data_IF_699338365398
#
_entry.id   IF_699338365398
#
_cell.length_a   1.000
_cell.length_b   1.000
_cell.length_c   1.000
_cell.angle_alpha   90.00
_cell.angle_beta   90.00
_cell.angle_gamma   90.00
#
_symmetry.space_group_name_H-M   'P 1'
#
loop_
_entity.id
_entity.type
_entity.pdbx_description
1 polymer ?
#
# COMPACT_ATOMS: atom_id res chain seq x y z
N UNK A 1 -4.87 -25.73 -46.56
CA UNK A 1 -4.64 -26.08 -45.24
C UNK A 1 -3.89 -24.95 -44.31
N UNK A 2 -4.55 -23.88 -43.68
CA UNK A 2 -4.04 -23.09 -43.04
C UNK A 2 -2.87 -23.17 -42.41
N UNK A 3 -1.59 -22.74 -42.28
CA UNK A 3 -0.75 -22.55 -41.40
C UNK A 3 -1.25 -21.86 -40.36
N UNK A 4 -1.71 -22.51 -39.55
CA UNK A 4 -2.11 -21.72 -37.79
C UNK A 4 -0.80 -20.99 -37.60
N UNK A 5 -0.13 -20.04 -37.68
CA UNK A 5 1.18 -19.61 -37.19
C UNK A 5 0.78 -18.50 -35.72
N UNK A 6 0.89 -19.92 -35.11
CA UNK A 6 0.77 -19.69 -33.48
C UNK A 6 1.63 -18.02 -33.14
N UNK A 7 1.57 -17.17 -32.66
CA UNK A 7 2.73 -16.40 -32.38
C UNK A 7 2.71 -16.48 -31.28
N UNK A 8 3.70 -16.96 -30.64
CA UNK A 8 4.65 -17.30 -29.65
C UNK A 8 4.95 -16.37 -28.96
N UNK A 9 4.84 -15.75 -27.82
CA UNK A 9 5.31 -14.55 -27.48
C UNK A 9 6.26 -14.59 -26.62
N UNK A 10 7.27 -14.19 -26.81
CA UNK A 10 8.94 -14.24 -26.27
C UNK A 10 8.78 -13.45 -24.72
N UNK A 11 9.30 -14.61 -23.61
CA UNK A 11 9.12 -14.58 -21.95
C UNK A 11 10.15 -13.04 -21.79
N UNK A 12 11.27 -12.62 -22.72
CA UNK A 12 11.37 -11.16 -22.31
C UNK A 12 10.42 -10.36 -22.31
N UNK A 13 9.53 -10.28 -23.48
CA UNK A 13 8.52 -9.32 -23.37
C UNK A 13 7.04 -9.64 -22.09
N UNK A 14 7.44 -10.94 -22.12
CA UNK A 14 6.56 -10.77 -20.37
C UNK A 14 7.22 -10.49 -19.61
N UNK A 15 8.18 -10.38 -19.27
CA UNK A 15 9.08 -10.05 -17.80
C UNK A 15 8.95 -8.73 -18.04
N UNK A 16 9.36 -7.90 -19.26
CA UNK A 16 9.33 -7.02 -19.48
C UNK A 16 8.17 -6.18 -19.13
N UNK A 17 6.62 -6.45 -19.50
CA UNK A 17 5.45 -5.63 -19.49
C UNK A 17 5.54 -5.87 -17.87
N UNK A 18 5.65 -7.08 -17.08
CA UNK A 18 5.43 -6.90 -15.51
C UNK A 18 6.59 -6.05 -15.03
N UNK A 19 7.60 -5.94 -15.37
CA UNK A 19 7.98 -5.04 -14.44
C UNK A 19 7.95 -3.23 -14.73
N UNK A 20 7.95 -3.15 -15.97
CA UNK A 20 7.29 -2.23 -16.54
C UNK A 20 5.89 -1.38 -15.76
N UNK A 21 4.66 -2.49 -15.30
CA UNK A 21 3.55 -2.66 -14.73
C UNK A 21 3.85 -2.20 -13.46
N UNK A 22 4.47 -3.34 -12.88
CA UNK A 22 5.13 -2.84 -11.06
C UNK A 22 5.76 -1.46 -10.78
N UNK A 23 6.56 -1.00 -11.96
CA UNK A 23 7.10 0.51 -11.68
C UNK A 23 6.12 1.07 -11.84
N UNK A 24 5.09 1.39 -12.85
CA UNK A 24 4.07 2.39 -12.90
C UNK A 24 3.39 2.08 -11.63
N UNK A 25 2.77 1.09 -11.87
CA UNK A 25 1.87 0.71 -10.41
C UNK A 25 2.11 1.35 -9.05
N UNK A 26 3.48 1.07 -8.43
CA UNK A 26 4.11 1.72 -7.75
C UNK A 26 4.09 3.34 -7.53
N UNK A 27 4.18 3.87 -8.60
CA UNK A 27 4.20 5.99 -8.72
C UNK A 27 2.83 5.88 -7.99
N UNK A 28 1.89 5.09 -9.10
CA UNK A 28 0.43 5.20 -9.41
C UNK A 28 -0.43 5.39 -8.07
N UNK A 29 0.41 4.29 -6.94
CA UNK A 29 -0.32 4.43 -5.33
C UNK A 29 -0.40 5.95 -4.55
N UNK A 30 0.38 6.79 -5.26
CA UNK A 30 0.09 8.15 -4.50
C UNK A 30 -0.96 8.78 -5.52
N UNK A 31 -1.41 8.14 -5.94
CA UNK A 31 -2.44 9.31 -7.05
C UNK A 31 -3.37 9.82 -6.31
N UNK A 32 -3.69 9.88 -5.06
CA UNK A 32 -4.32 10.37 -3.88
C UNK A 32 -3.53 11.06 -3.52
N UNK A 33 -2.76 11.10 -2.91
CA UNK A 33 -2.13 12.24 -2.12
C UNK A 33 -2.61 13.75 -2.04
N UNK A 34 -2.87 14.28 -0.85
CA UNK A 34 -3.41 16.00 -1.14
C UNK A 34 -2.08 16.87 -1.61
N UNK A 35 -1.41 15.93 -0.79
CA UNK A 35 -0.28 17.44 -1.28
C UNK A 35 1.05 16.77 -1.62
N UNK A 36 1.84 16.91 -3.01
CA UNK A 36 3.25 16.25 -2.83
C UNK A 36 4.17 16.34 -2.28
N UNK A 37 4.15 17.05 -1.44
CA UNK A 37 4.98 17.30 -0.03
C UNK A 37 4.65 16.03 0.61
N UNK A 38 4.49 15.38 1.30
CA UNK A 38 3.40 14.17 1.26
C UNK A 38 3.74 12.96 0.68
N UNK A 39 4.77 12.58 -0.01
CA UNK A 39 4.96 11.88 -1.29
C UNK A 39 6.37 11.32 -1.01
N UNK A 40 6.31 10.72 0.50
CA UNK A 40 6.99 9.56 1.40
C UNK A 40 7.40 8.55 0.79
N UNK A 41 8.63 8.08 0.48
CA UNK A 41 8.88 6.71 0.25
C UNK A 41 8.41 5.77 1.48
N UNK A 42 7.25 4.61 0.94
CA UNK A 42 7.21 3.87 2.05
C UNK A 42 7.42 2.30 1.09
N UNK A 43 7.78 1.63 2.24
CA UNK A 43 8.70 -0.03 2.16
C UNK A 43 7.52 -0.70 1.88
N UNK A 44 5.85 -0.80 2.78
CA UNK A 44 4.77 -1.53 2.27
C UNK A 44 4.35 -1.20 1.06
N UNK A 45 4.22 0.43 0.53
CA UNK A 45 3.92 0.31 -0.86
C UNK A 45 4.99 -0.24 -2.22
N UNK A 46 6.23 -0.45 -1.69
CA UNK A 46 7.27 -1.24 -2.67
C UNK A 46 6.74 -2.47 -2.72
N UNK A 47 6.60 -3.39 -1.42
CA UNK A 47 6.20 -4.98 -1.45
C UNK A 47 5.00 -5.21 -1.41
N UNK A 48 4.03 -4.11 -1.79
CA UNK A 48 2.21 -4.41 -2.34
C UNK A 48 2.72 -4.13 -3.87
N UNK A 49 3.76 -3.53 -4.30
CA UNK A 49 3.61 -3.07 -5.69
C UNK A 49 4.10 -4.65 -6.37
N UNK A 50 5.36 -5.45 -5.60
CA UNK A 50 5.77 -6.45 -6.05
C UNK A 50 4.94 -7.27 -5.73
N UNK A 51 3.98 -7.79 -4.66
CA UNK A 51 2.70 -8.61 -4.21
C UNK A 51 1.92 -8.36 -5.65
N UNK A 52 1.73 -7.33 -6.18
CA UNK A 52 0.29 -6.88 -7.59
C UNK A 52 1.08 -7.46 -8.78
N UNK A 53 2.42 -7.26 -8.88
CA UNK A 53 3.35 -8.33 -9.99
C UNK A 53 3.20 -9.48 -9.81
N UNK A 54 3.47 -10.59 -9.08
CA UNK A 54 3.30 -11.92 -8.92
C UNK A 54 1.77 -12.39 -8.94
N UNK A 55 0.72 -11.21 -8.90
CA UNK A 55 -0.65 -11.47 -9.03
C UNK A 55 -0.46 -11.37 -10.49
N UNK A 56 -0.25 -9.87 -10.97
CA UNK A 56 -0.40 -9.85 -12.74
C UNK A 56 -0.02 -11.32 -13.19
N UNK A 57 1.10 -11.52 -12.77
CA UNK A 57 2.04 -12.86 -13.90
C UNK A 57 0.91 -14.43 -13.90
N UNK A 58 0.55 -14.45 -12.61
CA UNK A 58 -0.57 -15.46 -12.50
C UNK A 58 -1.52 -15.24 -13.48
N UNK A 59 -2.08 -14.07 -13.09
CA UNK A 59 -3.77 -14.17 -14.02
C UNK A 59 -3.10 -14.01 -15.43
N UNK A 60 -1.75 -13.15 -16.13
CA UNK A 60 -2.05 -12.71 -17.45
C UNK A 60 -1.37 -14.43 -18.30
N UNK A 61 -0.56 -15.27 -17.31
CA UNK A 61 0.20 -16.41 -17.99
C UNK A 61 -1.20 -17.61 -17.70
N UNK A 62 -1.86 -17.14 -17.24
CA UNK A 62 -3.13 -18.21 -17.21
C UNK A 62 -4.26 -17.71 -18.48
N UNK A 63 -4.46 -16.91 -18.60
CA UNK A 63 -5.08 -16.33 -19.31
C UNK A 63 -4.37 -16.54 -21.10
N UNK A 64 -3.27 -16.29 -21.14
CA UNK A 64 -2.04 -16.24 -22.36
C UNK A 64 -1.62 -17.26 -22.46
N UNK A 65 -1.90 -18.56 -22.07
CA UNK A 65 -1.29 -20.00 -21.52
C UNK A 65 -0.57 -20.59 -22.87
N UNK A 66 -1.61 -20.60 -24.17
CA UNK A 66 -0.66 -20.91 -25.51
C UNK A 66 -0.15 -20.11 -25.87
N UNK A 67 0.16 -19.12 -25.50
CA UNK A 67 1.15 -18.02 -26.66
C UNK A 67 2.73 -18.44 -26.23
N UNK A 68 3.12 -18.71 -25.13
CA UNK A 68 4.07 -19.41 -24.01
C UNK A 68 4.60 -20.92 -24.67
N UNK A 69 5.88 -20.76 -24.66
CA UNK A 69 6.78 -21.90 -25.44
C UNK A 69 7.12 -22.43 -23.79
N UNK A 70 7.32 -23.99 -23.91
CA UNK A 70 7.62 -24.54 -22.61
C UNK A 70 6.86 -25.18 -21.37
N UNK A 71 6.13 -25.91 -21.72
CA UNK A 71 5.49 -26.49 -19.99
C UNK A 71 6.26 -26.13 -19.24
N UNK A 72 7.11 -26.84 -18.55
CA UNK A 72 8.17 -26.33 -17.33
C UNK A 72 8.93 -25.17 -16.99
N UNK A 73 8.92 -24.20 -18.28
CA UNK A 73 8.78 -22.25 -17.89
C UNK A 73 7.39 -22.00 -17.03
N UNK A 74 6.32 -22.76 -18.03
CA UNK A 74 5.01 -21.95 -17.66
C UNK A 74 4.97 -22.59 -15.91
N UNK A 75 4.91 -23.62 -15.51
CA UNK A 75 5.03 -24.02 -14.56
C UNK A 75 5.36 -23.84 -13.62
N UNK A 76 7.07 -23.06 -14.32
CA UNK A 76 8.20 -22.81 -13.14
C UNK A 76 7.70 -21.18 -12.90
N UNK A 77 7.08 -20.21 -13.64
CA UNK A 77 6.85 -19.10 -13.51
C UNK A 77 5.76 -19.01 -12.46
N UNK A 78 4.59 -19.75 -12.98
CA UNK A 78 3.33 -20.13 -11.88
C UNK A 78 3.59 -19.42 -10.86
N UNK A 79 4.00 -21.31 -10.64
CA UNK A 79 4.28 -21.67 -9.22
C UNK A 79 5.61 -20.55 -8.25
N UNK A 80 6.38 -20.14 -9.14
CA UNK A 80 7.62 -19.12 -8.48
C UNK A 80 6.71 -17.72 -8.30
N UNK A 81 5.98 -17.05 -9.08
CA UNK A 81 4.78 -15.78 -8.83
C UNK A 81 4.45 -16.37 -7.56
N UNK A 82 3.53 -17.27 -7.88
CA UNK A 82 2.17 -18.03 -6.37
C UNK A 82 2.92 -17.93 -4.83
N UNK A 83 4.50 -18.79 -4.83
CA UNK A 83 5.43 -19.14 -3.39
C UNK A 83 5.89 -17.35 -3.00
N UNK A 84 6.34 -17.17 -4.70
CA UNK A 84 6.70 -15.50 -3.56
C UNK A 84 5.85 -14.62 -3.14
N UNK A 85 4.36 -14.63 -4.29
CA UNK A 85 3.81 -13.54 -3.96
C UNK A 85 3.33 -13.20 -2.50
N UNK A 86 2.43 -15.15 -1.78
CA UNK A 86 2.41 -15.49 -0.78
C UNK A 86 3.79 -14.83 0.17
N UNK A 87 4.81 -14.94 -0.03
CA UNK A 87 5.90 -14.78 1.05
C UNK A 87 5.92 -13.15 1.44
N UNK A 88 5.46 -12.32 -0.16
CA UNK A 88 6.06 -11.23 -0.06
C UNK A 88 4.35 -10.42 0.96
N UNK A 89 3.49 -11.17 0.25
CA UNK A 89 2.27 -11.16 1.37
C UNK A 89 2.62 -10.92 2.88
N UNK A 90 2.84 -12.08 3.07
CA UNK A 90 2.79 -12.53 4.71
C UNK A 90 4.12 -11.15 5.34
N UNK A 91 5.07 -10.94 4.09
CA UNK A 91 6.24 -10.21 4.81
C UNK A 91 5.44 -8.76 5.04
N UNK A 92 4.84 -8.44 4.21
CA UNK A 92 3.64 -6.81 4.47
C UNK A 92 2.78 -7.19 5.61
N UNK A 93 2.17 -8.09 5.66
CA UNK A 93 1.17 -8.01 6.67
C UNK A 93 1.39 -8.57 8.28
N UNK A 94 3.18 -8.82 8.20
CA UNK A 94 3.69 -9.27 9.42
C UNK A 94 4.52 -8.02 10.08
N UNK A 95 4.43 -6.83 9.77
CA UNK A 95 4.44 -5.18 9.85
C UNK A 95 6.55 -5.36 10.28
N UNK A 96 7.07 -6.81 10.36
CA UNK A 96 8.28 -6.77 11.05
C UNK A 96 9.63 -5.94 11.20
N UNK A 97 9.22 -6.14 9.69
CA UNK A 97 10.12 -5.06 9.44
C UNK A 97 10.64 -3.80 9.30
N UNK A 98 9.14 -2.93 9.70
CA UNK A 98 8.84 -1.57 9.84
C UNK A 98 9.23 -0.94 11.25
N UNK A 99 10.27 -0.19 11.08
CA UNK A 99 10.57 0.17 12.33
C UNK A 99 10.18 1.86 12.37
N UNK A 100 10.11 2.74 13.78
CA UNK A 100 9.52 3.96 14.15
C UNK A 100 9.47 5.19 12.47
N UNK A 101 10.59 5.56 12.07
CA UNK A 101 10.61 6.15 11.19
C UNK A 101 9.92 5.60 9.49
N UNK A 102 10.33 4.44 9.52
CA UNK A 102 9.54 3.58 8.02
C UNK A 102 8.15 3.91 8.48
N UNK A 103 7.45 3.54 9.80
CA UNK A 103 6.02 3.39 9.85
C UNK A 103 5.74 4.65 9.63
N UNK A 104 5.94 5.90 10.37
CA UNK A 104 5.81 7.31 9.81
C UNK A 104 5.87 7.50 8.54
N UNK A 105 7.18 7.53 8.16
CA UNK A 105 7.12 7.84 6.81
C UNK A 105 5.85 6.75 5.31
N UNK A 106 5.26 6.02 6.30
CA UNK A 106 4.42 5.13 5.04
C UNK A 106 3.00 5.83 5.86
N UNK A 107 2.79 5.99 6.63
CA UNK A 107 1.75 6.94 7.57
C UNK A 107 1.37 7.90 6.79
N UNK A 108 2.15 8.90 6.49
CA UNK A 108 2.20 10.52 5.92
C UNK A 108 1.51 10.58 4.77
N UNK A 109 1.52 9.40 3.73
CA UNK A 109 0.67 9.11 2.31
C UNK A 109 -0.17 9.11 2.65
N UNK A 110 -0.58 8.15 3.55
CA UNK A 110 -1.94 7.30 4.02
C UNK A 110 -2.65 8.75 4.60
N UNK A 111 -2.53 9.36 5.61
CA UNK A 111 -3.30 10.22 6.17
C UNK A 111 -3.58 11.31 5.00
N UNK A 112 -2.53 11.68 3.87
CA UNK A 112 -2.64 12.67 3.12
C UNK A 112 -3.90 12.32 1.93
N UNK A 113 -4.31 10.82 2.12
CA UNK A 113 -5.53 10.22 0.88
C UNK A 113 -6.76 10.36 1.57
N UNK A 114 -6.87 10.28 3.37
CA UNK A 114 -7.41 10.61 4.20
C UNK A 114 -8.22 12.01 4.37
N UNK A 115 -6.80 13.12 3.80
CA UNK A 115 -7.53 14.70 4.21
C UNK A 115 -7.85 14.74 2.30
N UNK A 116 -7.55 14.22 1.67
CA UNK A 116 -7.98 14.18 0.10
C UNK A 116 -9.23 13.89 0.00
N UNK A 117 -9.77 12.90 0.31
CA UNK A 117 -11.24 12.30 0.68
C UNK A 117 -12.12 13.42 1.27
N UNK A 118 -11.62 13.51 2.71
CA UNK A 118 -12.72 14.49 3.26
C UNK A 118 -12.87 15.20 3.07
N UNK A 119 -11.98 16.63 2.15
CA UNK A 119 -12.01 17.48 1.60
C UNK A 119 -12.61 17.45 0.58
N UNK A 120 -12.91 16.45 -0.70
CA UNK A 120 -13.20 16.87 -1.80
C UNK A 120 -14.58 15.78 -2.12
N UNK A 121 -14.69 14.99 -1.04
CA UNK A 121 -16.46 14.57 -0.72
C UNK A 121 -17.17 15.29 -0.52
N UNK A 122 -18.47 14.99 -1.53
CA UNK A 122 -19.96 15.95 -1.33
C UNK A 122 -20.58 15.03 -0.11
N UNK A 123 -20.73 15.69 0.79
CA UNK A 123 -21.21 14.86 2.31
C UNK A 123 -22.06 16.25 2.67
N UNK A 124 -23.70 15.72 2.42
CA UNK A 124 -24.64 16.60 3.17
C UNK A 124 -25.29 16.50 4.05
N UNK A 125 -25.00 15.42 5.19
CA UNK A 125 -25.91 15.81 6.56
C UNK A 125 -24.06 15.95 7.19
N UNK A 126 -24.79 17.12 7.82
CA UNK A 126 -24.13 18.24 9.08
C UNK A 126 -22.67 16.91 10.15
N UNK A 127 -23.43 15.89 10.77
CA UNK A 127 -22.81 15.01 11.82
C UNK A 127 -21.79 14.39 10.83
N UNK A 128 -21.63 14.21 9.57
CA UNK A 128 -20.85 13.40 8.97
C UNK A 128 -19.95 14.80 8.12
N UNK A 129 -20.60 15.81 8.10
CA UNK A 129 -19.09 17.03 7.60
C UNK A 129 -18.50 16.69 8.75
N UNK A 130 -18.69 16.98 10.04
CA UNK A 130 -18.32 17.61 11.49
C UNK A 130 -17.18 16.43 11.49
N UNK A 131 -17.74 14.99 11.78
CA UNK A 131 -17.15 14.10 11.29
C UNK A 131 -15.94 14.12 10.23
N UNK A 132 -15.45 14.37 8.93
CA UNK A 132 -14.40 14.86 8.20
C UNK A 132 -13.77 15.94 8.62
N UNK A 133 -14.42 16.80 9.08
CA UNK A 133 -13.65 17.87 9.36
C UNK A 133 -12.34 17.77 10.54
N UNK A 134 -12.90 16.99 11.36
CA UNK A 134 -11.99 16.66 12.46
C UNK A 134 -11.17 15.41 11.74
N UNK A 135 -11.51 14.80 11.15
CA UNK A 135 -10.27 13.68 10.56
C UNK A 135 -9.52 14.99 9.69
N UNK A 136 -10.03 15.73 8.85
CA UNK A 136 -8.67 16.92 8.05
C UNK A 136 -7.95 17.20 9.24
N UNK A 137 -8.65 17.41 10.43
CA UNK A 137 -7.51 18.09 11.76
C UNK A 137 -6.86 17.54 12.09
N UNK A 138 -6.86 16.42 12.72
CA UNK A 138 -5.97 15.41 12.92
C UNK A 138 -5.01 14.51 12.48
N UNK A 139 -5.78 14.57 11.31
CA UNK A 139 -4.62 13.91 10.47
C UNK A 139 -3.37 15.26 9.57
N UNK A 140 -4.01 16.31 9.78
CA UNK A 140 -3.08 17.23 9.68
C UNK A 140 -2.10 17.96 10.65
N UNK A 141 -2.57 17.81 11.96
CA UNK A 141 -1.44 17.23 13.09
C UNK A 141 -0.80 16.55 13.35
N UNK A 142 -1.43 14.91 13.16
CA UNK A 142 -0.55 13.83 12.85
C UNK A 142 0.25 13.76 11.85
N UNK A 143 0.48 14.47 11.01
CA UNK A 143 1.56 14.22 9.22
C UNK A 143 2.27 15.88 10.08
N UNK A 144 2.35 16.89 10.76
CA UNK A 144 2.77 17.65 11.53
C UNK A 144 4.24 16.94 12.60
N UNK A 145 3.03 16.29 13.58
CA UNK A 145 3.96 15.50 14.51
C UNK A 145 4.90 14.29 13.81
N UNK A 146 4.58 13.36 12.83
CA UNK A 146 5.63 12.82 12.40
C UNK A 146 6.84 13.40 11.50
N UNK A 147 6.57 14.39 10.84
CA UNK A 147 7.76 15.20 10.40
C UNK A 147 8.80 15.93 11.32
N UNK A 148 8.08 15.93 12.46
CA UNK A 148 8.87 16.44 13.44
C UNK A 148 10.02 15.47 14.15
N UNK A 149 9.23 14.32 14.65
CA UNK A 149 9.50 13.17 14.70
C UNK A 149 10.19 12.51 14.06
N UNK A 150 10.34 12.35 13.18
CA UNK A 150 11.38 11.97 12.18
C UNK A 150 13.05 12.40 11.91
N UNK A 151 12.49 13.82 12.10
CA UNK A 151 14.29 14.97 12.14
C UNK A 151 14.25 14.86 13.44
N UNK A 152 13.62 14.60 14.47
CA UNK A 152 14.03 14.30 16.05
C UNK A 152 14.76 13.11 15.81
N UNK A 153 14.47 12.08 15.47
CA UNK A 153 15.19 10.92 15.59
C UNK A 153 16.19 10.44 14.64
N UNK A 154 16.10 11.08 13.51
CA UNK A 154 17.42 10.98 12.47
C UNK A 154 18.27 11.66 12.97
N UNK A 155 18.51 12.88 13.89
CA UNK A 155 19.67 13.59 14.79
C UNK A 155 19.85 12.91 16.15
N UNK A 156 18.66 12.64 16.77
CA UNK A 156 19.26 12.46 17.98
C UNK A 156 19.01 11.01 18.52
N UNK A 157 18.76 10.27 17.62
CA UNK A 157 18.42 8.83 17.85
C UNK A 157 17.11 8.16 18.26
N UNK A 158 16.78 7.08 18.75
CA UNK A 158 15.37 6.43 18.91
C UNK A 158 15.94 6.79 20.37
N UNK A 159 14.38 6.86 21.37
CA UNK A 159 14.48 6.99 22.78
C UNK A 159 14.02 5.59 23.51
N UNK A 160 14.61 4.53 23.19
CA UNK A 160 14.15 3.27 23.56
C UNK A 160 14.97 2.33 22.71
N UNK A 161 14.95 1.23 22.94
CA UNK A 161 15.58 -0.03 22.59
C UNK A 161 14.68 -1.08 22.32
N UNK A 162 13.46 -1.62 22.23
CA UNK A 162 12.68 -2.45 22.61
C UNK A 162 10.82 -1.87 21.80
N UNK A 163 10.58 -2.69 21.29
CA UNK A 163 9.22 -2.13 20.84
C UNK A 163 8.29 -2.45 22.26
N UNK A 164 7.34 -1.68 21.86
CA UNK A 164 5.72 -1.18 23.09
C UNK A 164 5.14 -1.89 22.26
N UNK A 165 3.94 -2.35 23.36
CA UNK A 165 2.58 -3.08 22.98
C UNK A 165 1.92 -1.68 22.72
N UNK A 166 1.14 -2.41 21.47
CA UNK A 166 -0.15 -1.28 20.98
C UNK A 166 -1.43 -1.40 21.90
N UNK A 167 -2.04 -0.32 21.46
CA UNK A 167 -3.65 -0.22 22.02
C UNK A 167 -4.56 -1.02 21.45
N UNK A 168 -5.13 -1.79 22.36
CA UNK A 168 -6.23 -2.75 21.38
C UNK A 168 -7.02 -2.18 20.32
N UNK A 169 -7.35 -3.19 19.10
CA UNK A 169 -8.47 -2.12 18.27
C UNK A 169 -9.76 -2.45 18.48
N UNK A 170 -9.91 -3.07 19.35
CA UNK A 170 -11.51 -3.10 19.84
C UNK A 170 -12.05 -1.23 20.27
N UNK A 171 -13.01 -0.95 20.01
CA UNK A 171 -13.64 0.57 21.14
C UNK A 171 -13.49 -0.07 22.26
N UNK A 172 -13.27 0.62 22.91
CA UNK A 172 -13.08 0.60 24.94
C UNK A 172 -14.32 1.53 25.16
N UNK A 173 -14.38 0.71 26.14
CA UNK A 173 -15.66 1.56 26.92
C UNK A 173 -15.48 3.27 27.24
N UNK A 174 -14.09 3.72 27.67
CA UNK A 174 -13.94 5.09 27.82
C UNK A 174 -14.08 5.86 26.15
N UNK A 175 -14.13 5.08 24.85
CA UNK A 175 -14.23 5.95 23.69
C UNK A 175 -15.79 6.21 23.38
N UNK A 176 -17.29 5.33 23.80
CA UNK A 176 -18.59 5.13 23.82
C UNK A 176 -19.02 5.96 23.88
N UNK A 177 -18.65 6.96 25.46
CA UNK A 177 -19.55 8.32 25.49
C UNK A 177 -19.17 9.30 24.27
N UNK A 178 -17.75 9.25 23.91
CA UNK A 178 -17.35 10.39 22.79
C UNK A 178 -18.07 9.63 21.43
N UNK A 179 -18.00 8.75 20.75
CA UNK A 179 -18.45 8.01 19.46
C UNK A 179 -20.50 8.42 20.07
N UNK A 180 -20.79 8.26 20.67
CA UNK A 180 -22.36 8.61 21.49
C UNK A 180 -22.58 10.35 21.12
N UNK A 181 -21.72 10.87 21.70
CA UNK A 181 -21.71 12.38 21.67
C UNK A 181 -21.44 13.20 20.05
N UNK A 182 -20.32 12.12 19.11
CA UNK A 182 -20.23 12.59 17.79
C UNK A 182 -21.13 12.78 17.08
N UNK A 183 -22.44 11.36 17.03
CA UNK A 183 -23.90 11.30 16.29
C UNK A 183 -24.90 11.50 16.45
N UNK A 184 -24.99 12.60 17.57
CA UNK A 184 -25.91 12.83 18.22
C UNK A 184 -26.33 14.39 17.62
#
# INVERSE_FOLDING_TARGET
MEQKHEMSMSWGKFAGMIATSVAVMFFLMYQLIYSLDHATFSVNRLVASFVMGCVMTVIMLGFMWSMYKGMAAKVGVLAGAIVLGIALLLVNRSQALIGDVAFMRSMIPHHSIAINNARKAAISDPRVRELADEIIASQVREIAEMNILIEDIERNGERGSSALPARPAEVTPDMQPKIREAVE
#
